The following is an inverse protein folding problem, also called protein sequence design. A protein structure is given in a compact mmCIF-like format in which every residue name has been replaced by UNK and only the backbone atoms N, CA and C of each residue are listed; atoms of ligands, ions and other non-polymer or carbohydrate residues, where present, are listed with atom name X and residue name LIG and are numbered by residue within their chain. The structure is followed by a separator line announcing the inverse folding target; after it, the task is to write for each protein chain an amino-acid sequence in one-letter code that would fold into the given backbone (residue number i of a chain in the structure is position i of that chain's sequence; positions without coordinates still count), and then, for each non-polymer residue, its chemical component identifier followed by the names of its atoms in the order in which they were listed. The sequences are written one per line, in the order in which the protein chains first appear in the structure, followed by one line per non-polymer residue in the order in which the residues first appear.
data_IF_459010099381
#
_entry.id   IF_459010099381
#
_cell.length_a   1.000
_cell.length_b   1.000
_cell.length_c   1.000
_cell.angle_alpha   90.00
_cell.angle_beta   90.00
_cell.angle_gamma   90.00
#
_symmetry.space_group_name_H-M   'P 1'
#
loop_
_entity.id
_entity.type
_entity.pdbx_description
1 polymer ?
#
# COMPACT_ATOMS: atom_id res chain seq x y z
N UNK A 1 1.71 3.32 -50.81
CA UNK A 1 3.03 3.05 -49.67
C UNK A 1 2.52 3.55 -47.52
N UNK A 2 1.84 3.01 -47.18
CA UNK A 2 2.73 1.70 -46.70
C UNK A 2 2.52 2.58 -45.05
N UNK A 3 2.04 3.00 -44.44
CA UNK A 3 2.04 3.04 -43.26
C UNK A 3 2.52 1.94 -42.70
N UNK A 4 4.06 2.05 -42.15
CA UNK A 4 4.33 0.90 -41.09
C UNK A 4 3.85 1.21 -39.36
N UNK A 5 2.63 0.53 -39.63
CA UNK A 5 2.02 0.66 -38.15
C UNK A 5 3.47 -0.01 -37.38
N UNK A 6 3.99 0.86 -36.27
CA UNK A 6 4.69 0.77 -35.77
C UNK A 6 4.48 -0.48 -34.32
N UNK A 7 4.18 -1.86 -35.15
CA UNK A 7 3.67 -2.81 -34.02
C UNK A 7 5.25 -3.40 -34.08
N UNK A 8 4.92 -3.78 -32.54
CA UNK A 8 6.43 -4.27 -31.58
C UNK A 8 6.14 -5.77 -31.72
N UNK A 9 6.23 -6.20 -33.04
CA UNK A 9 6.23 -7.89 -33.36
C UNK A 9 6.34 -8.55 -32.43
N UNK A 10 7.83 -8.39 -31.42
CA UNK A 10 8.54 -9.05 -30.30
C UNK A 10 7.71 -8.53 -28.89
N UNK A 11 6.62 -7.93 -29.01
CA UNK A 11 5.92 -7.61 -27.47
C UNK A 11 5.12 -8.89 -26.90
N UNK A 12 5.75 -9.20 -25.76
CA UNK A 12 5.24 -10.43 -24.72
C UNK A 12 3.95 -10.41 -24.77
N UNK A 13 3.05 -10.73 -25.50
CA UNK A 13 1.62 -10.73 -25.51
C UNK A 13 0.70 -12.01 -24.97
N UNK A 14 -0.29 -11.05 -23.49
CA UNK A 14 -1.57 -11.89 -23.30
C UNK A 14 -3.03 -12.02 -23.19
N UNK A 15 -3.59 -12.84 -24.09
CA UNK A 15 -5.06 -12.18 -24.35
C UNK A 15 -5.36 -13.49 -23.62
N UNK A 16 -6.52 -12.54 -22.69
CA UNK A 16 -7.50 -13.32 -21.40
C UNK A 16 -8.77 -13.32 -21.69
N UNK A 17 -9.69 -14.33 -21.93
CA UNK A 17 -10.94 -13.78 -22.25
C UNK A 17 -11.52 -15.36 -22.41
N UNK A 18 -12.87 -15.35 -23.11
CA UNK A 18 -13.67 -16.49 -23.79
C UNK A 18 -13.23 -16.21 -25.16
N UNK A 19 -12.98 -17.25 -25.87
CA UNK A 19 -12.58 -16.98 -27.26
C UNK A 19 -11.44 -16.51 -27.59
N UNK A 20 -10.74 -16.18 -26.52
CA UNK A 20 -9.35 -15.35 -26.78
C UNK A 20 -8.56 -15.99 -27.62
N UNK A 21 -8.18 -17.62 -28.17
CA UNK A 21 -7.54 -17.89 -29.18
C UNK A 21 -7.91 -16.79 -30.86
N UNK A 22 -9.14 -16.80 -31.00
CA UNK A 22 -9.59 -15.96 -31.56
C UNK A 22 -8.62 -14.71 -31.94
N UNK A 23 -8.19 -13.99 -31.07
CA UNK A 23 -7.36 -12.99 -31.01
C UNK A 23 -6.12 -13.07 -30.87
N UNK A 24 -5.53 -14.40 -30.79
CA UNK A 24 -4.30 -14.71 -30.64
C UNK A 24 -3.96 -14.99 -31.88
N UNK A 25 -4.62 -16.03 -32.86
CA UNK A 25 -4.77 -16.40 -34.22
C UNK A 25 -4.44 -15.24 -34.99
N UNK A 26 -5.15 -14.33 -34.59
CA UNK A 26 -5.40 -12.49 -35.20
C UNK A 26 -4.15 -11.56 -35.02
N UNK A 27 -3.72 -11.63 -34.27
CA UNK A 27 -2.47 -11.15 -33.50
C UNK A 27 -1.23 -11.58 -33.71
N UNK A 28 -1.07 -13.11 -34.20
CA UNK A 28 -0.16 -13.72 -34.96
C UNK A 28 0.02 -13.48 -36.48
N UNK A 29 -1.14 -13.25 -37.18
CA UNK A 29 -1.19 -12.87 -38.53
C UNK A 29 -0.44 -11.66 -38.44
N UNK A 30 -1.42 -10.56 -37.60
CA UNK A 30 -0.48 -9.31 -37.58
C UNK A 30 0.95 -9.15 -37.70
N UNK A 31 1.72 -10.90 -36.94
CA UNK A 31 3.10 -10.46 -36.95
C UNK A 31 3.21 -10.94 -35.59
N UNK A 32 2.23 -10.60 -34.67
CA UNK A 32 3.29 -10.92 -33.52
C UNK A 32 3.62 -12.29 -32.92
N UNK A 33 5.36 -12.73 -32.61
CA UNK A 33 5.53 -13.58 -32.17
C UNK A 33 5.00 -14.25 -31.08
N UNK A 34 4.74 -13.47 -29.77
CA UNK A 34 4.91 -14.26 -28.39
C UNK A 34 3.62 -13.51 -28.13
N UNK A 35 2.61 -14.37 -27.97
CA UNK A 35 0.98 -14.18 -27.73
C UNK A 35 0.68 -15.45 -26.86
N UNK A 36 0.40 -15.07 -25.91
CA UNK A 36 -0.19 -16.07 -24.61
C UNK A 36 -1.41 -16.13 -24.82
N UNK A 37 -2.47 -17.09 -24.83
CA UNK A 37 -3.80 -17.47 -24.64
C UNK A 37 -4.35 -18.07 -23.23
N UNK A 38 -4.90 -17.44 -22.57
CA UNK A 38 -5.40 -17.76 -21.46
C UNK A 38 -7.03 -18.04 -21.24
N UNK A 39 -7.88 -19.07 -21.52
CA UNK A 39 -9.07 -18.82 -21.42
C UNK A 39 -9.33 -19.21 -19.85
N UNK A 40 -10.53 -18.57 -19.11
CA UNK A 40 -10.94 -18.83 -18.28
C UNK A 40 -11.76 -19.87 -17.80
N UNK A 41 -11.34 -20.90 -17.05
CA UNK A 41 -11.68 -21.90 -16.18
C UNK A 41 -12.59 -21.84 -15.13
N UNK A 42 -12.08 -21.24 -14.37
CA UNK A 42 -12.96 -20.68 -12.63
C UNK A 42 -12.31 -19.08 -12.48
N UNK A 43 -12.95 -18.13 -11.85
CA UNK A 43 -12.28 -17.18 -10.78
C UNK A 43 -12.22 -17.07 -9.65
N UNK A 44 -11.29 -17.97 -8.88
CA UNK A 44 -11.11 -18.60 -7.70
C UNK A 44 -9.91 -17.32 -7.92
N UNK A 45 -9.20 -16.57 -6.68
CA UNK A 45 -7.82 -16.04 -6.55
C UNK A 45 -6.65 -17.05 -7.13
N UNK A 46 -6.94 -18.35 -6.89
CA UNK A 46 -5.71 -19.49 -7.51
C UNK A 46 -5.15 -19.20 -9.06
N UNK A 47 -6.41 -18.47 -10.06
CA UNK A 47 -5.95 -18.42 -11.31
C UNK A 47 -5.80 -17.13 -11.56
N UNK A 48 -5.27 -16.28 -10.69
CA UNK A 48 -4.53 -14.79 -10.81
C UNK A 48 -3.47 -14.81 -10.58
N UNK A 49 -2.91 -15.95 -9.84
CA UNK A 49 -1.46 -15.88 -9.39
C UNK A 49 -0.45 -16.66 -10.58
N UNK A 50 -0.88 -17.04 -12.18
CA UNK A 50 -0.08 -17.71 -13.05
C UNK A 50 0.37 -17.36 -13.04
N UNK A 51 0.83 -15.79 -13.14
CA UNK A 51 1.69 -14.95 -14.46
C UNK A 51 2.35 -13.80 -13.29
N UNK A 52 3.69 -13.68 -13.53
CA UNK A 52 4.73 -12.67 -12.50
C UNK A 52 4.04 -11.58 -12.66
N UNK A 53 4.06 -10.69 -12.04
CA UNK A 53 4.10 -8.99 -12.30
C UNK A 53 5.31 -8.64 -13.17
N UNK A 54 5.09 -7.89 -13.94
CA UNK A 54 5.68 -7.16 -15.21
C UNK A 54 6.09 -7.79 -16.71
N UNK A 55 5.35 -9.28 -16.94
CA UNK A 55 5.68 -10.06 -18.04
C UNK A 55 5.34 -9.75 -18.86
N UNK A 56 4.25 -8.53 -19.16
CA UNK A 56 3.59 -8.58 -21.03
C UNK A 56 3.62 -7.34 -20.92
N UNK A 57 3.92 -6.99 -22.37
CA UNK A 57 4.08 -5.46 -23.07
C UNK A 57 2.64 -4.77 -23.64
N UNK A 58 1.83 -6.07 -23.84
CA UNK A 58 0.55 -5.65 -24.00
C UNK A 58 -0.39 -6.83 -23.52
N UNK A 59 -1.88 -6.64 -23.13
CA UNK A 59 -2.46 -7.24 -22.55
C UNK A 59 -3.79 -7.17 -23.11
N UNK A 60 -4.77 -7.93 -23.72
CA UNK A 60 -6.03 -7.89 -23.73
C UNK A 60 -6.62 -8.61 -23.09
N UNK A 61 -7.48 -7.90 -22.27
CA UNK A 61 -8.52 -8.27 -21.60
C UNK A 61 -10.47 -8.27 -22.15
N UNK A 62 -10.88 -9.67 -22.31
CA UNK A 62 -12.20 -9.49 -22.60
C UNK A 62 -13.20 -9.74 -21.38
N UNK A 63 -14.19 -9.90 -21.13
CA UNK A 63 -15.72 -10.54 -20.66
C UNK A 63 -15.64 -9.78 -19.38
N UNK A 64 -14.86 -8.69 -18.99
CA UNK A 64 -14.99 -7.81 -17.82
C UNK A 64 -16.19 -8.14 -17.23
N UNK A 65 -17.74 -8.15 -17.73
CA UNK A 65 -18.93 -8.13 -17.32
C UNK A 65 -19.68 -9.10 -16.95
N UNK A 66 -18.52 -10.46 -17.12
CA UNK A 66 -18.77 -11.95 -17.11
C UNK A 66 -18.21 -12.58 -15.88
N UNK A 67 -17.46 -11.51 -15.57
CA UNK A 67 -16.85 -11.63 -14.13
C UNK A 67 -17.53 -11.72 -13.23
N UNK A 68 -17.10 -12.30 -12.06
CA UNK A 68 -18.06 -12.21 -10.04
C UNK A 68 -17.56 -10.88 -10.15
N UNK A 69 -16.28 -10.78 -10.25
CA UNK A 69 -15.65 -9.14 -9.75
C UNK A 69 -14.75 -8.66 -10.73
N UNK A 70 -15.18 -7.94 -11.71
CA UNK A 70 -14.46 -6.94 -12.64
C UNK A 70 -13.32 -6.40 -12.58
N UNK A 71 -13.76 -5.73 -11.04
CA UNK A 71 -12.32 -4.89 -10.36
C UNK A 71 -10.86 -5.84 -10.27
N UNK A 72 -11.11 -7.32 -10.34
CA UNK A 72 -9.90 -7.83 -10.15
C UNK A 72 -9.23 -8.04 -11.11
N UNK A 73 -9.97 -8.48 -12.43
CA UNK A 73 -9.73 -8.46 -13.78
C UNK A 73 -8.51 -7.09 -13.80
N UNK A 74 -9.39 -5.95 -14.09
CA UNK A 74 -8.23 -4.87 -14.08
C UNK A 74 -7.57 -4.81 -13.78
N UNK A 75 -7.20 -4.76 -11.79
CA UNK A 75 -5.99 -5.07 -11.21
C UNK A 75 -4.81 -5.98 -11.97
N UNK A 76 -5.38 -7.10 -12.06
CA UNK A 76 -4.49 -8.08 -12.73
C UNK A 76 -4.08 -7.87 -13.94
N UNK A 77 -4.55 -7.40 -14.96
CA UNK A 77 -3.90 -6.94 -16.25
C UNK A 77 -3.30 -5.49 -15.65
N UNK A 78 -3.56 -4.46 -14.86
CA UNK A 78 -2.13 -3.58 -14.69
C UNK A 78 -1.57 -4.19 -14.10
N UNK A 79 -1.33 -4.85 -12.76
CA UNK A 79 -0.10 -6.11 -12.82
C UNK A 79 0.60 -6.51 -13.09
N UNK A 80 0.24 -7.06 -14.27
CA UNK A 80 1.21 -8.36 -15.51
C UNK A 80 1.53 -7.29 -16.35
N UNK A 81 0.99 -6.16 -16.59
CA UNK A 81 1.81 -5.25 -17.47
C UNK A 81 3.37 -4.71 -17.32
N UNK A 82 4.08 -4.59 -18.08
CA UNK A 82 5.13 -4.37 -17.85
C UNK A 82 5.27 -2.48 -17.68
N UNK A 83 6.07 -1.59 -17.36
CA UNK A 83 6.05 -0.42 -17.41
C UNK A 83 6.15 0.47 -18.82
N UNK A 84 5.24 1.03 -19.39
CA UNK A 84 4.45 1.59 -20.65
C UNK A 84 3.94 0.65 -21.49
N UNK A 85 3.80 -0.69 -20.81
CA UNK A 85 2.76 -1.63 -21.25
C UNK A 85 1.80 -1.25 -21.78
N UNK A 86 0.43 -1.66 -22.56
CA UNK A 86 -0.68 -1.10 -22.74
C UNK A 86 -1.34 -2.70 -22.45
N UNK A 87 -2.71 -2.14 -21.85
CA UNK A 87 -3.93 -2.75 -21.45
C UNK A 87 -5.09 -2.64 -22.49
N UNK A 88 -5.54 -3.36 -22.75
CA UNK A 88 -6.95 -3.10 -23.28
C UNK A 88 -7.81 -4.18 -22.99
N UNK A 89 -9.42 -3.29 -22.36
CA UNK A 89 -10.25 -4.09 -21.73
C UNK A 89 -11.26 -3.95 -23.23
N UNK A 90 -12.35 -5.39 -23.36
CA UNK A 90 -12.79 -5.21 -24.43
C UNK A 90 -14.48 -5.50 -23.65
N UNK A 91 -14.76 -4.52 -23.77
CA UNK A 91 -16.72 -4.90 -23.17
C UNK A 91 -17.53 -5.35 -24.29
N UNK A 92 -18.37 -6.15 -23.99
CA UNK A 92 -19.84 -6.76 -24.67
C UNK A 92 -20.89 -6.07 -24.57
N UNK A 93 -21.12 -5.45 -25.35
CA UNK A 93 -22.64 -4.79 -24.64
C UNK A 93 -23.94 -6.05 -25.36
N UNK A 94 -24.92 -6.10 -24.60
CA UNK A 94 -25.75 -7.03 -24.84
C UNK A 94 -26.89 -6.37 -25.92
N UNK A 95 -27.08 -6.89 -27.14
CA UNK A 95 -27.98 -6.32 -27.65
C UNK A 95 -29.85 -6.65 -27.01
N UNK A 96 -29.68 -7.04 -26.16
CA UNK A 96 -31.07 -6.87 -25.33
C UNK A 96 -31.08 -6.89 -23.92
N UNK A 97 -30.16 -5.81 -23.63
CA UNK A 97 -29.45 -5.45 -22.21
C UNK A 97 -29.99 -4.24 -21.90
N UNK A 98 -30.24 -3.43 -20.63
CA UNK A 98 -30.72 -1.80 -20.23
C UNK A 98 -29.34 -1.06 -20.86
N UNK A 99 -28.78 -1.24 -21.50
CA UNK A 99 -28.08 -0.18 -22.20
C UNK A 99 -28.15 -0.10 -23.75
N UNK A 100 -29.22 -0.20 -24.30
CA UNK A 100 -29.57 -0.24 -25.96
C UNK A 100 -30.17 1.22 -25.93
N UNK A 101 -30.35 2.23 -25.05
CA UNK A 101 -30.65 3.40 -25.06
C UNK A 101 -29.37 4.56 -25.17
N UNK A 102 -29.49 4.93 -26.71
CA UNK A 102 -29.12 6.29 -27.12
C UNK A 102 -28.35 7.28 -27.21
N UNK A 103 -26.89 6.72 -26.17
CA UNK A 103 -25.61 7.52 -25.94
C UNK A 103 -24.65 6.20 -25.60
N UNK A 104 -24.30 5.55 -26.62
CA UNK A 104 -22.83 4.76 -26.54
C UNK A 104 -21.96 5.86 -25.95
N UNK A 105 -21.44 7.17 -26.07
CA UNK A 105 -20.35 7.80 -25.66
C UNK A 105 -20.80 8.12 -24.00
N UNK A 106 -21.62 8.30 -23.44
CA UNK A 106 -21.60 8.86 -22.35
C UNK A 106 -21.75 7.54 -21.71
N UNK A 107 -22.27 6.27 -22.20
CA UNK A 107 -21.47 4.78 -21.25
C UNK A 107 -20.38 4.62 -21.28
N UNK A 108 -19.52 4.81 -22.74
CA UNK A 108 -18.04 4.89 -22.32
C UNK A 108 -17.69 5.76 -21.33
N UNK A 109 -18.07 7.06 -21.02
CA UNK A 109 -17.53 7.97 -20.45
C UNK A 109 -17.70 7.28 -18.64
N UNK A 110 -18.54 7.12 -18.58
CA UNK A 110 -18.83 6.54 -17.25
C UNK A 110 -17.94 5.00 -17.21
N UNK A 111 -17.99 4.31 -17.73
CA UNK A 111 -17.21 3.13 -18.12
C UNK A 111 -15.84 3.44 -17.92
N UNK A 112 -15.19 4.40 -18.90
CA UNK A 112 -13.89 4.91 -18.65
C UNK A 112 -12.91 5.53 -17.01
N UNK A 113 -14.37 6.15 -16.73
CA UNK A 113 -14.37 6.62 -15.14
C UNK A 113 -13.98 5.82 -14.26
N UNK A 114 -14.83 4.70 -14.38
CA UNK A 114 -14.92 3.76 -13.62
C UNK A 114 -13.87 2.93 -13.43
N UNK A 115 -13.37 2.38 -15.17
CA UNK A 115 -11.50 1.62 -15.15
C UNK A 115 -10.55 2.60 -14.26
N UNK A 116 -10.75 3.61 -15.00
CA UNK A 116 -9.94 4.83 -14.28
C UNK A 116 -9.85 5.23 -12.78
N UNK A 117 -10.96 4.84 -11.78
CA UNK A 117 -10.62 4.99 -10.21
C UNK A 117 -10.04 3.76 -9.83
N UNK A 118 -10.34 2.71 -11.22
CA UNK A 118 -9.54 1.34 -9.96
C UNK A 118 -8.12 1.33 -10.44
N UNK A 119 -7.56 2.05 -11.67
CA UNK A 119 -6.23 2.00 -12.45
C UNK A 119 -5.21 2.93 -11.10
N UNK A 120 -4.57 2.12 -10.19
CA UNK A 120 -3.50 2.83 -9.86
C UNK A 120 -1.74 3.11 -10.21
N UNK A 121 -1.86 2.49 -11.39
CA UNK A 121 -0.32 2.81 -11.97
C UNK A 121 -0.33 3.28 -13.44
N UNK A 122 -1.67 3.45 -13.79
CA UNK A 122 -1.88 3.11 -15.61
C UNK A 122 -2.74 4.52 -15.54
N UNK A 123 -2.76 4.88 -16.94
CA UNK A 123 -3.69 6.12 -17.79
C UNK A 123 -4.42 6.02 -18.38
N UNK A 124 -5.58 5.81 -18.56
CA UNK A 124 -6.63 5.77 -19.80
C UNK A 124 -5.72 6.67 -20.89
N UNK A 125 -5.91 5.90 -22.25
CA UNK A 125 -5.06 6.50 -23.45
C UNK A 125 -5.94 6.60 -24.27
N UNK A 126 -7.14 5.91 -24.09
CA UNK A 126 -8.46 5.56 -25.03
C UNK A 126 -9.91 5.13 -24.68
N UNK A 127 -10.70 5.98 -24.78
CA UNK A 127 -12.09 4.75 -24.29
C UNK A 127 -13.25 5.27 -25.36
N UNK A 128 -13.68 4.02 -26.30
CA UNK A 128 -14.21 4.21 -27.42
C UNK A 128 -14.82 2.81 -27.50
N UNK A 129 -16.07 2.96 -28.70
CA UNK A 129 -16.77 1.81 -29.37
C UNK A 129 -16.01 1.12 -30.38
N UNK A 130 -15.73 -0.14 -30.91
CA UNK A 130 -15.28 -0.42 -31.84
C UNK A 130 -16.13 -1.61 -32.36
N UNK A 131 -16.85 -1.19 -33.38
CA UNK A 131 -18.09 -2.28 -33.77
C UNK A 131 -19.14 -2.47 -32.27
N UNK A 132 -20.21 -3.27 -32.35
CA UNK A 132 -20.53 -2.87 -31.02
C UNK A 132 -20.04 -3.55 -29.84
N UNK A 133 -18.49 -3.39 -29.44
CA UNK A 133 -17.97 -3.85 -27.93
C UNK A 133 -17.03 -2.24 -27.77
N UNK A 134 -17.12 -2.04 -26.55
CA UNK A 134 -16.89 -1.23 -25.57
C UNK A 134 -15.16 -1.34 -25.55
N UNK A 135 -14.34 -0.32 -25.77
CA UNK A 135 -12.93 -0.62 -25.84
C UNK A 135 -12.53 0.09 -24.83
N UNK A 136 -11.41 -0.14 -23.75
CA UNK A 136 -10.82 0.83 -22.80
C UNK A 136 -9.74 0.60 -23.00
N UNK A 137 -8.58 1.71 -23.54
CA UNK A 137 -7.47 0.75 -23.48
C UNK A 137 -6.80 2.36 -22.39
N UNK A 138 -5.56 1.44 -21.84
CA UNK A 138 -4.81 2.44 -20.60
C UNK A 138 -3.25 1.98 -20.68
N UNK A 139 -2.22 2.92 -20.38
CA UNK A 139 -1.09 2.54 -20.64
C UNK A 139 -0.81 2.77 -19.22
N UNK A 140 0.06 1.62 -18.76
CA UNK A 140 0.87 1.86 -17.09
C UNK A 140 2.35 2.63 -17.51
N UNK A 141 2.05 3.91 -16.55
CA UNK A 141 2.93 4.37 -16.19
C UNK A 141 4.60 4.07 -16.39
N UNK A 142 5.31 5.07 -16.87
CA UNK A 142 6.90 4.92 -17.18
C UNK A 142 7.40 4.29 -15.48
N UNK A 143 8.62 3.04 -15.26
CA UNK A 143 9.43 3.26 -13.95
C UNK A 143 9.49 4.73 -13.47
N UNK A 144 10.46 5.17 -14.15
CA UNK A 144 10.35 6.92 -14.22
C UNK A 144 9.46 8.45 -13.81
N UNK A 145 7.56 7.93 -14.46
CA UNK A 145 6.75 8.64 -13.98
C UNK A 145 6.33 7.88 -12.84
N UNK A 146 6.43 6.42 -12.61
CA UNK A 146 5.79 6.16 -10.80
C UNK A 146 6.47 6.34 -10.01
N UNK A 147 7.83 6.82 -10.59
CA UNK A 147 9.21 7.01 -9.62
C UNK A 147 9.36 8.85 -9.40
N UNK A 148 8.60 9.38 -10.54
CA UNK A 148 9.03 10.91 -10.17
C UNK A 148 7.39 11.08 -9.76
N UNK A 149 6.17 10.20 -9.49
CA UNK A 149 5.32 10.77 -8.73
C UNK A 149 5.58 10.30 -7.41
N UNK A 150 6.48 9.20 -7.19
CA UNK A 150 6.47 8.70 -5.67
C UNK A 150 8.08 9.30 -5.23
N UNK A 151 9.01 9.74 -5.99
CA UNK A 151 10.01 10.35 -5.37
C UNK A 151 10.44 11.89 -5.76
N UNK A 152 10.13 12.23 -6.69
CA UNK A 152 10.10 13.66 -6.48
C UNK A 152 8.97 14.24 -5.72
N UNK A 153 8.47 13.90 -5.13
CA UNK A 153 7.84 14.20 -4.01
C UNK A 153 8.11 14.07 -2.85
N UNK A 154 9.31 13.24 -2.09
CA UNK A 154 9.67 12.47 -1.25
C UNK A 154 10.25 13.67 -0.13
N UNK A 155 11.30 14.35 -0.65
CA UNK A 155 11.74 16.08 0.43
C UNK A 155 11.17 16.53 0.86
N UNK A 156 9.43 16.81 0.41
CA UNK A 156 8.73 17.60 0.51
C UNK A 156 7.52 16.97 1.24
N UNK A 157 7.02 16.01 1.17
CA UNK A 157 5.93 15.39 1.57
C UNK A 157 5.62 15.80 3.00
N UNK A 158 6.55 15.50 3.95
CA UNK A 158 6.38 16.12 5.65
C UNK A 158 6.62 17.82 5.16
N UNK A 159 6.52 18.46 4.49
CA UNK A 159 7.06 19.92 4.22
C UNK A 159 5.76 20.68 4.31
N UNK A 160 4.72 19.84 3.56
CA UNK A 160 2.99 20.11 3.45
C UNK A 160 2.65 20.53 4.73
N UNK A 161 1.79 21.81 4.40
CA UNK A 161 0.79 22.33 5.95
C UNK A 161 -0.36 20.81 6.43
N UNK A 162 -0.05 20.10 7.41
CA UNK A 162 -1.25 19.82 7.96
C UNK A 162 -2.84 20.32 8.41
N UNK A 163 -3.74 19.82 8.14
CA UNK A 163 -5.39 20.82 8.52
C UNK A 163 -5.25 21.53 9.29
N UNK A 164 -5.87 22.89 9.33
CA UNK A 164 -5.53 23.67 10.68
C UNK A 164 -6.04 22.57 11.90
N UNK A 165 -7.10 21.96 11.59
CA UNK A 165 -7.66 21.76 12.55
C UNK A 165 -7.41 20.03 13.20
N UNK A 166 -6.14 19.96 13.15
CA UNK A 166 -5.28 18.51 13.38
C UNK A 166 -4.96 19.06 14.94
N UNK A 167 -6.05 18.38 15.90
CA UNK A 167 -5.87 18.48 17.00
C UNK A 167 -4.84 17.86 18.14
N UNK A 168 -3.99 16.85 17.58
CA UNK A 168 -3.02 16.44 18.10
C UNK A 168 -1.90 17.42 17.49
N UNK A 169 -1.39 17.88 16.77
CA UNK A 169 -0.34 18.52 16.30
C UNK A 169 -0.82 19.83 16.67
N UNK A 170 -1.71 20.37 16.99
CA UNK A 170 -2.14 22.12 17.50
C UNK A 170 -1.56 21.79 18.86
N UNK A 171 -1.96 20.64 19.96
CA UNK A 171 -1.33 20.38 21.50
C UNK A 171 0.09 20.64 20.74
N UNK A 172 0.75 19.61 20.22
CA UNK A 172 2.03 19.06 20.37
C UNK A 172 3.08 20.08 19.50
N UNK A 173 2.64 21.26 18.57
CA UNK A 173 3.29 21.85 18.10
C UNK A 173 4.26 22.92 18.99
N UNK A 174 4.17 23.55 20.07
CA UNK A 174 4.50 24.44 20.65
C UNK A 174 5.53 23.38 21.59
N UNK A 175 5.47 22.15 21.60
CA UNK A 175 5.96 21.35 22.56
C UNK A 175 7.20 20.16 22.00
N UNK A 176 7.29 20.46 21.10
CA UNK A 176 8.45 20.01 19.77
C UNK A 176 9.50 20.85 20.21
N UNK A 177 9.75 21.60 20.45
CA UNK A 177 10.99 22.52 21.17
C UNK A 177 11.39 21.90 22.68
N UNK A 178 10.76 20.65 23.29
CA UNK A 178 11.00 20.63 24.60
C UNK A 178 11.33 18.88 24.38
N UNK A 179 11.14 18.36 22.93
CA UNK A 179 11.62 17.15 22.88
C UNK A 179 13.20 16.84 22.49
N UNK A 180 13.66 15.65 22.74
CA UNK A 180 15.26 15.23 22.71
C UNK A 180 15.64 15.95 21.07
N UNK A 181 16.68 16.33 21.01
CA UNK A 181 17.32 16.73 19.80
C UNK A 181 17.18 15.15 18.42
N UNK A 182 17.19 15.47 17.61
CA UNK A 182 17.66 14.47 16.51
C UNK A 182 19.25 14.32 16.37
N UNK A 183 19.41 12.93 16.42
CA UNK A 183 20.62 12.81 16.14
C UNK A 183 20.74 11.92 15.10
N UNK A 184 22.26 11.55 14.51
CA UNK A 184 22.17 10.41 13.73
C UNK A 184 22.90 9.26 14.79
N UNK A 185 23.47 8.98 15.40
CA UNK A 185 24.23 8.32 16.12
C UNK A 185 23.49 8.00 17.31
N UNK A 186 23.25 7.39 18.48
CA UNK A 186 22.57 7.00 19.47
C UNK A 186 23.47 7.54 20.55
N UNK A 187 23.15 8.69 21.64
CA UNK A 187 23.47 8.81 22.66
C UNK A 187 22.92 8.58 23.89
N UNK A 188 23.62 7.81 24.93
CA UNK A 188 23.38 7.17 25.69
C UNK A 188 22.78 8.00 27.45
N UNK A 189 23.24 9.27 26.71
CA UNK A 189 22.92 10.19 27.96
C UNK A 189 21.25 11.11 28.13
N UNK A 190 20.73 10.73 27.01
CA UNK A 190 19.25 11.92 26.54
C UNK A 190 18.66 11.07 27.33
N UNK A 191 17.97 12.27 28.20
CA UNK A 191 15.86 11.53 28.45
C UNK A 191 15.21 12.14 28.17
N UNK A 192 14.83 11.25 27.08
CA UNK A 192 13.34 11.08 26.07
C UNK A 192 12.32 11.61 27.10
N UNK A 193 11.88 12.94 26.20
CA UNK A 193 10.22 13.70 26.76
C UNK A 193 9.34 12.93 26.02
N UNK A 194 8.27 12.32 26.79
CA UNK A 194 6.70 11.67 26.48
C UNK A 194 6.04 12.40 26.18
N UNK A 195 4.90 12.64 25.95
CA UNK A 195 3.91 13.24 25.74
C UNK A 195 2.91 13.49 27.02
N UNK A 196 3.25 12.35 27.36
CA UNK A 196 1.97 12.42 29.07
C UNK A 196 2.68 12.91 29.95
N UNK A 197 3.62 13.60 29.99
CA UNK A 197 4.59 14.61 31.01
C UNK A 197 3.51 15.84 30.80
N UNK A 198 2.89 16.19 29.69
CA UNK A 198 1.86 17.35 29.23
C UNK A 198 0.60 17.07 28.97
N UNK A 199 0.27 15.96 28.49
CA UNK A 199 -1.03 15.40 28.64
C UNK A 199 -1.62 14.95 29.59
N UNK A 200 -3.00 14.83 30.69
CA UNK A 200 -3.07 14.45 31.40
C UNK A 200 -3.94 13.29 30.70
N UNK A 201 -3.29 12.04 31.20
CA UNK A 201 -4.05 10.62 30.63
C UNK A 201 -4.13 9.82 31.62
N UNK A 202 -3.94 9.93 32.65
CA UNK A 202 -4.19 9.20 33.73
C UNK A 202 -5.16 8.65 34.35
N UNK A 203 -6.30 9.26 33.87
CA UNK A 203 -7.77 8.94 34.21
C UNK A 203 -8.16 7.56 33.51
N UNK A 204 -8.59 6.57 34.55
CA UNK A 204 -8.83 5.44 34.08
C UNK A 204 -10.55 4.79 33.52
N UNK A 205 -11.13 6.06 32.56
CA UNK A 205 -11.97 6.39 31.79
C UNK A 205 -11.51 6.51 30.19
N UNK A 206 -10.12 6.35 30.04
CA UNK A 206 -9.67 7.18 28.95
C UNK A 206 -9.74 6.30 27.70
N UNK A 207 -9.72 6.27 26.70
CA UNK A 207 -9.50 4.92 25.88
C UNK A 207 -8.10 5.06 25.17
N UNK A 208 -6.95 4.91 25.66
CA UNK A 208 -5.64 4.38 25.26
C UNK A 208 -5.48 3.39 24.28
N UNK A 209 -5.35 4.30 23.43
CA UNK A 209 -4.87 3.24 21.61
C UNK A 209 -3.08 2.90 21.53
N UNK A 210 -2.62 1.52 21.86
CA UNK A 210 -1.51 1.54 21.06
C UNK A 210 -1.27 0.77 19.68
N UNK A 211 -0.85 1.23 18.90
CA UNK A 211 -0.44 0.43 17.01
C UNK A 211 0.50 0.04 17.08
N UNK A 212 1.46 -0.84 17.05
CA UNK A 212 2.12 -1.84 16.73
C UNK A 212 2.49 -1.86 14.96
N UNK A 213 3.06 -1.29 13.94
CA UNK A 213 3.29 -1.94 12.86
C UNK A 213 4.25 -2.28 12.42
N UNK A 214 4.39 -3.71 12.19
CA UNK A 214 5.84 -4.31 11.75
C UNK A 214 6.72 -4.49 12.70
N UNK A 215 6.77 -3.83 13.98
CA UNK A 215 7.72 -4.10 14.64
C UNK A 215 7.73 -5.64 15.62
N UNK A 216 8.74 -6.18 15.52
CA UNK A 216 8.95 -7.54 15.70
C UNK A 216 9.20 -7.60 17.39
N UNK A 217 8.93 -6.69 18.18
CA UNK A 217 9.21 -6.35 19.38
C UNK A 217 8.23 -5.50 20.65
N UNK A 218 7.67 -6.49 21.48
CA UNK A 218 6.88 -5.09 22.76
C UNK A 218 8.15 -4.25 23.41
N UNK A 219 7.72 -3.20 22.50
CA UNK A 219 9.00 -2.26 22.87
C UNK A 219 8.78 -1.20 24.29
N UNK A 220 7.31 -1.63 24.71
CA UNK A 220 6.65 -0.27 25.66
C UNK A 220 7.58 0.01 26.72
N UNK A 221 8.45 0.84 26.52
CA UNK A 221 9.25 1.85 27.30
C UNK A 221 9.02 1.18 29.25
N UNK A 222 10.05 0.80 29.86
CA UNK A 222 10.11 0.59 31.28
C UNK A 222 9.95 2.21 31.62
N UNK A 223 10.48 3.33 31.30
CA UNK A 223 10.64 4.59 31.29
C UNK A 223 9.50 5.40 30.87
N UNK A 224 8.42 4.63 30.32
CA UNK A 224 7.11 5.53 29.50
C UNK A 224 6.18 5.47 30.56
N UNK A 225 5.57 6.99 30.89
CA UNK A 225 4.83 7.39 31.90
C UNK A 225 3.58 6.61 32.65
N UNK A 226 3.29 5.64 31.30
CA UNK A 226 1.85 5.42 31.48
C UNK A 226 1.86 3.49 31.33
N UNK A 227 1.54 2.31 31.92
CA UNK A 227 1.74 1.32 31.64
C UNK A 227 1.21 0.60 30.67
N UNK A 228 1.67 -0.43 30.08
CA UNK A 228 1.04 -0.86 29.02
C UNK A 228 -0.34 -1.82 29.12
N UNK A 229 -0.58 -2.01 30.26
CA UNK A 229 -1.76 -3.04 30.50
C UNK A 229 -3.31 -1.64 30.65
N UNK A 230 -2.79 -0.39 30.38
CA UNK A 230 -4.29 1.04 30.58
C UNK A 230 -4.15 0.75 28.50
N UNK A 231 -3.34 0.27 27.95
CA UNK A 231 -3.66 0.69 26.60
C UNK A 231 -4.79 -0.40 25.92
N UNK A 232 -5.62 -0.20 24.60
CA UNK A 232 -5.61 -1.53 24.14
C UNK A 232 -4.70 -1.06 22.67
N UNK A 233 -4.21 -2.53 23.24
CA UNK A 233 -3.32 -2.94 22.34
C UNK A 233 -2.75 -3.75 20.59
N UNK A 234 -2.90 -2.82 19.75
CA UNK A 234 -3.08 -3.56 18.19
C UNK A 234 -1.72 -3.98 17.52
N UNK A 235 -1.14 -4.93 17.71
CA UNK A 235 -0.13 -5.94 16.84
C UNK A 235 -0.35 -5.71 15.55
N UNK A 236 0.10 -5.12 14.59
CA UNK A 236 0.01 -5.66 12.94
C UNK A 236 1.43 -6.25 12.80
N UNK A 237 1.06 -7.64 12.30
CA UNK A 237 2.63 -7.50 11.80
C UNK A 237 1.79 -9.09 10.57
N UNK A 238 3.26 -9.27 9.89
CA UNK A 238 3.04 -10.53 8.74
C UNK A 238 3.69 -11.67 9.30
N UNK A 239 4.12 -12.11 10.38
CA UNK A 239 4.59 -13.26 10.70
C UNK A 239 3.79 -13.57 11.92
N UNK A 240 2.58 -14.78 11.45
CA UNK A 240 1.67 -14.89 13.08
C UNK A 240 2.35 -16.35 13.77
N UNK A 241 3.66 -16.37 13.99
CA UNK A 241 4.55 -16.78 14.90
C UNK A 241 4.63 -15.78 16.11
N UNK A 242 4.48 -14.69 15.72
CA UNK A 242 5.04 -13.65 16.91
C UNK A 242 3.12 -13.24 17.72
N UNK A 243 2.68 -13.78 17.02
CA UNK A 243 1.18 -14.00 17.87
C UNK A 243 1.17 -14.09 18.93
N UNK A 244 1.72 -15.55 19.73
CA UNK A 244 1.81 -16.34 20.34
C UNK A 244 2.68 -15.74 21.69
N UNK A 245 3.55 -14.90 21.56
CA UNK A 245 4.44 -14.34 22.01
C UNK A 245 3.78 -13.19 22.86
N UNK A 246 2.57 -12.55 21.86
CA UNK A 246 2.56 -10.58 21.95
C UNK A 246 1.05 -11.06 22.96
N UNK A 247 0.04 -12.05 22.26
CA UNK A 247 -1.13 -12.26 22.55
C UNK A 247 -1.29 -12.66 24.08
N UNK A 248 -0.70 -11.94 24.99
CA UNK A 248 -0.62 -12.69 26.52
C UNK A 248 -1.84 -11.92 27.35
N UNK A 249 -2.45 -10.88 27.00
CA UNK A 249 -2.66 -9.94 27.64
C UNK A 249 -4.70 -9.68 27.46
N UNK A 250 -5.29 -9.71 28.20
CA UNK A 250 -6.99 -9.08 28.06
C UNK A 250 -6.34 -8.08 27.26
N UNK A 251 -6.70 -7.13 25.91
CA UNK A 251 -6.60 -5.93 25.44
C UNK A 251 -5.37 -5.59 24.50
N UNK A 252 -4.91 -7.29 24.03
CA UNK A 252 -3.95 -6.73 22.99
C UNK A 252 -5.12 -7.79 21.68
N UNK A 253 -4.70 -7.11 20.72
CA UNK A 253 -5.29 -7.50 19.28
C UNK A 253 -4.31 -7.44 18.48
N UNK A 254 -3.62 -9.19 17.54
CA UNK A 254 -3.27 -9.04 16.87
C UNK A 254 -4.19 -9.07 15.49
N UNK A 255 -3.21 -8.67 14.60
CA UNK A 255 -4.09 -8.12 13.08
C UNK A 255 -3.03 -8.39 11.99
N UNK A 256 -2.88 -9.85 11.81
CA UNK A 256 -2.20 -10.54 10.22
C UNK A 256 -2.41 -9.44 9.20
N UNK A 257 -1.45 -8.89 8.99
CA UNK A 257 -1.40 -8.34 7.90
C UNK A 257 -0.03 -8.83 7.09
N UNK A 258 -0.38 -9.69 5.78
CA UNK A 258 0.32 -10.24 4.99
C UNK A 258 1.70 -9.63 4.45
N UNK A 259 0.90 -8.30 3.71
CA UNK A 259 2.04 -7.28 2.83
C UNK A 259 2.88 -6.64 3.35
N UNK A 260 2.97 -6.94 5.02
CA UNK A 260 3.90 -5.80 5.91
C UNK A 260 5.31 -6.69 5.87
N UNK A 261 5.63 -8.21 5.03
CA UNK A 261 6.47 -8.54 5.23
C UNK A 261 7.25 -8.31 3.96
N UNK A 262 8.31 -7.62 4.05
CA UNK A 262 9.20 -7.17 3.02
C UNK A 262 9.74 -8.25 1.82
N UNK A 263 10.26 -9.52 2.11
CA UNK A 263 10.65 -10.64 2.42
C UNK A 263 9.41 -11.43 1.27
N UNK A 264 8.11 -11.11 1.65
CA UNK A 264 7.14 -11.63 0.38
C UNK A 264 7.34 -10.84 -1.16
N UNK A 265 7.75 -10.18 -0.69
CA UNK A 265 8.18 -9.08 -2.23
C UNK A 265 9.76 -10.14 -2.53
N UNK A 266 10.88 -10.28 -1.97
CA UNK A 266 11.78 -10.52 -2.31
C UNK A 266 11.77 -12.21 -2.38
N UNK A 267 11.05 -13.00 -2.22
CA UNK A 267 11.08 -14.65 -1.84
C UNK A 267 9.85 -15.04 -2.74
N UNK A 268 9.33 -14.44 -3.61
CA UNK A 268 7.94 -15.61 -4.45
C UNK A 268 9.42 -15.87 -5.76
N UNK A 269 9.50 -17.00 -5.01
CA UNK A 269 10.34 -17.66 -6.13
C UNK A 269 10.63 -19.14 -5.24
N UNK A 270 9.82 -19.03 -4.02
CA UNK A 270 9.64 -20.77 -3.70
C UNK A 270 8.42 -20.72 -2.52
N UNK A 271 7.65 -21.77 -2.39
CA UNK A 271 6.79 -22.17 -1.78
C UNK A 271 5.12 -21.67 -1.20
N UNK A 272 4.64 -22.25 -2.10
CA UNK A 272 3.10 -22.33 -1.85
C UNK A 272 2.85 -23.22 -0.12
N UNK A 273 1.98 -22.41 0.48
CA UNK A 273 1.18 -23.25 1.59
C UNK A 273 1.17 -22.16 2.62
N UNK A 274 -0.14 -21.78 3.01
CA UNK A 274 -0.85 -21.43 3.94
C UNK A 274 -1.78 -20.90 4.09
N UNK A 275 -2.52 -20.66 3.50
CA UNK A 275 -4.14 -20.29 2.88
C UNK A 275 -5.39 -21.19 3.20
N UNK A 276 -5.88 -21.43 4.78
CA UNK A 276 -6.85 -21.89 5.16
C UNK A 276 -7.48 -21.10 6.02
N UNK A 277 -8.52 -20.61 5.84
CA UNK A 277 -9.57 -19.51 6.84
C UNK A 277 -9.12 -18.25 6.94
N UNK A 278 -9.87 -17.60 6.09
CA UNK A 278 -11.12 -16.33 6.94
C UNK A 278 -11.96 -15.82 5.24
N UNK A 279 -13.14 -15.91 5.11
CA UNK A 279 -13.81 -15.60 4.30
C UNK A 279 -13.37 -14.32 3.10
N UNK A 280 -14.30 -14.82 2.13
CA UNK A 280 -14.49 -13.87 0.99
C UNK A 280 -14.95 -12.59 1.51
N UNK A 281 -14.67 -11.47 0.61
CA UNK A 281 -15.51 -10.01 0.98
C UNK A 281 -14.45 -8.91 1.84
N UNK A 282 -13.72 -8.43 0.75
CA UNK A 282 -13.27 -6.99 1.20
C UNK A 282 -11.48 -7.06 1.61
N UNK A 283 -10.82 -6.64 0.36
CA UNK A 283 -9.16 -6.43 0.46
C UNK A 283 -9.04 -5.42 1.50
N UNK A 284 -8.64 -6.27 2.93
CA UNK A 284 -8.21 -5.15 3.93
C UNK A 284 -7.59 -3.97 3.29
N UNK A 285 -8.71 -3.10 3.61
CA UNK A 285 -7.67 -1.45 3.54
C UNK A 285 -7.09 -0.86 5.22
N UNK A 286 -5.78 -1.23 5.23
CA UNK A 286 -4.80 -0.53 6.17
C UNK A 286 -5.02 0.51 6.87
N UNK A 287 -5.65 1.60 6.05
CA UNK A 287 -5.52 3.08 6.31
C UNK A 287 -7.08 3.57 7.18
N UNK A 288 -8.12 3.01 6.45
CA UNK A 288 -9.37 3.06 6.80
C UNK A 288 -9.23 2.02 8.29
N UNK A 289 -9.10 0.96 8.18
CA UNK A 289 -8.79 0.15 9.57
C UNK A 289 -7.74 0.67 11.04
N UNK A 290 -6.98 1.44 9.97
CA UNK A 290 -6.37 2.28 11.29
C UNK A 290 -7.16 3.72 11.99
N UNK A 291 -7.53 3.77 11.07
CA UNK A 291 -8.84 5.33 11.21
C UNK A 291 -9.96 5.12 12.01
N UNK A 292 -10.57 4.02 11.90
CA UNK A 292 -11.26 3.59 12.69
C UNK A 292 -11.23 2.77 13.80
N UNK A 293 -10.03 2.23 14.17
CA UNK A 293 -9.48 1.70 15.88
C UNK A 293 -8.82 2.91 16.43
N UNK A 294 -8.63 4.54 16.06
CA UNK A 294 -7.71 5.25 16.51
C UNK A 294 -8.79 6.63 16.63
N UNK A 295 -10.17 6.71 15.91
CA UNK A 295 -10.48 8.26 15.87
C UNK A 295 -11.32 8.55 16.94
N UNK A 296 -11.93 7.43 17.95
CA UNK A 296 -12.36 7.40 18.97
C UNK A 296 -11.16 7.07 20.23
N UNK A 297 -10.01 7.58 20.19
CA UNK A 297 -9.02 6.89 21.38
C UNK A 297 -9.44 8.63 22.10
N UNK A 298 -9.03 8.63 23.64
CA UNK A 298 -8.42 9.80 23.87
C UNK A 298 -6.84 9.92 23.97
N UNK A 299 -6.08 8.69 23.69
CA UNK A 299 -4.86 9.20 23.47
C UNK A 299 -3.76 8.11 22.37
N UNK A 300 -3.45 8.15 21.63
CA UNK A 300 -2.88 7.04 20.60
C UNK A 300 -1.67 7.28 20.37
N UNK A 301 -0.55 5.79 20.68
CA UNK A 301 0.76 5.94 20.54
C UNK A 301 0.73 4.95 19.10
N UNK A 302 1.63 5.34 18.13
CA UNK A 302 2.22 4.66 16.93
C UNK A 302 3.30 4.20 17.18
N UNK A 303 3.82 3.13 16.55
CA UNK A 303 5.15 2.57 16.60
C UNK A 303 5.05 1.63 14.98
N UNK A 304 5.96 1.80 14.24
CA UNK A 304 6.33 1.52 13.47
C UNK A 304 8.00 1.41 13.19
N UNK A 305 8.28 -0.04 12.03
CA UNK A 305 9.99 0.19 11.88
C UNK A 305 9.29 1.52 10.31
N UNK A 306 11.24 1.97 10.62
CA UNK A 306 10.78 2.29 7.88
C UNK A 306 11.12 1.49 7.27
N UNK A 307 10.91 0.25 7.24
CA UNK A 307 9.92 -0.15 5.86
C UNK A 307 9.47 0.28 4.99
N UNK A 308 9.79 -0.38 3.76
CA UNK A 308 9.01 0.24 2.60
C UNK A 308 7.70 0.44 2.74
N UNK A 309 6.88 -0.46 2.89
CA UNK A 309 5.43 -0.92 3.39
C UNK A 309 4.66 -0.02 4.49
N UNK A 310 6.01 0.40 5.44
CA UNK A 310 5.11 1.17 6.63
C UNK A 310 5.40 2.51 6.29
N UNK A 311 6.59 2.80 5.58
CA UNK A 311 7.24 4.31 4.79
C UNK A 311 5.48 4.97 4.06
N UNK A 312 5.16 3.51 3.68
CA UNK A 312 4.06 4.28 2.57
C UNK A 312 2.94 4.01 3.74
N UNK A 313 2.47 3.32 4.05
CA UNK A 313 1.72 3.42 5.37
C UNK A 313 1.28 5.11 5.85
N UNK A 314 2.82 5.38 6.62
CA UNK A 314 3.32 6.34 7.24
C UNK A 314 2.46 7.87 5.95
N UNK A 315 3.21 7.45 5.00
CA UNK A 315 2.85 8.79 3.82
C UNK A 315 1.12 8.68 3.74
N UNK A 316 0.54 7.46 3.61
CA UNK A 316 -0.85 7.77 3.30
C UNK A 316 -1.61 7.91 4.22
N UNK A 317 -1.40 7.75 5.47
CA UNK A 317 -2.13 8.78 6.81
C UNK A 317 -1.57 10.04 7.13
N UNK A 318 -0.39 10.53 6.85
CA UNK A 318 0.26 11.91 6.50
C UNK A 318 -1.07 12.77 5.23
N UNK A 319 -1.21 12.44 4.13
CA UNK A 319 -1.51 12.97 3.05
C UNK A 319 -3.09 13.16 3.41
N UNK A 320 -3.59 11.63 3.96
CA UNK A 320 -4.97 11.67 4.54
C UNK A 320 -5.67 12.29 5.83
N UNK A 321 -4.54 12.74 6.43
CA UNK A 321 -5.16 13.90 7.43
C UNK A 321 -5.43 12.75 8.87
N UNK A 322 -4.92 11.18 7.96
CA UNK A 322 -5.12 10.58 9.15
C UNK A 322 -3.86 10.14 10.80
N UNK A 323 -3.36 11.31 10.19
CA UNK A 323 -2.06 11.33 11.46
C UNK A 323 -2.49 12.52 12.28
N UNK A 324 -3.45 12.90 12.22
CA UNK A 324 -4.14 13.98 13.28
C UNK A 324 -4.67 12.97 14.47
N UNK A 325 -4.77 11.78 14.46
CA UNK A 325 -5.15 10.96 15.45
C UNK A 325 -4.33 10.03 16.50
N UNK A 326 -2.82 10.67 15.52
CA UNK A 326 -2.08 9.76 16.48
C UNK A 326 -1.28 11.36 17.45
N UNK A 327 -0.86 11.07 18.64
CA UNK A 327 -0.72 12.09 19.41
C UNK A 327 0.91 11.99 19.75
N UNK A 328 1.35 10.38 20.00
CA UNK A 328 3.19 10.33 20.08
C UNK A 328 3.04 8.93 18.97
N UNK A 329 4.12 9.63 18.07
CA UNK A 329 4.90 8.28 16.67
C UNK A 329 6.21 7.99 17.37
N UNK A 330 6.85 6.70 17.25
CA UNK A 330 8.13 5.89 17.93
C UNK A 330 8.39 5.09 16.12
N UNK A 331 9.05 6.16 15.54
CA UNK A 331 9.80 5.66 13.95
C UNK A 331 11.06 4.96 14.26
N UNK A 332 11.54 3.71 13.95
CA UNK A 332 12.61 2.90 13.81
C UNK A 332 13.09 3.00 12.41
N UNK A 333 14.13 3.52 12.39
CA UNK A 333 14.72 3.80 11.30
C UNK A 333 15.91 2.85 11.36
N UNK A 334 16.33 1.83 10.76
CA UNK A 334 18.03 1.23 9.99
C UNK A 334 18.04 2.19 8.73
N UNK A 335 19.12 2.24 8.71
CA UNK A 335 19.88 3.12 7.30
C UNK A 335 19.99 2.15 6.13
N UNK A 336 18.66 2.40 5.59
CA UNK A 336 18.92 1.97 4.15
C UNK A 336 19.21 3.35 3.27
N UNK A 337 20.26 2.70 2.29
CA UNK A 337 21.29 3.50 1.58
C UNK A 337 20.60 4.14 0.36
N UNK A 338 19.58 4.78 0.40
CA UNK A 338 18.35 5.01 -1.21
C UNK A 338 18.00 6.24 -0.47
N UNK A 339 17.66 7.35 -0.85
CA UNK A 339 16.79 8.65 -1.19
C UNK A 339 16.57 9.30 -0.49
N UNK A 340 16.20 9.17 0.71
CA UNK A 340 15.98 10.29 1.70
C UNK A 340 16.83 9.92 3.25
N UNK A 341 17.18 10.83 4.17
CA UNK A 341 18.32 10.35 5.20
C UNK A 341 16.61 10.33 5.99
N UNK A 342 16.58 9.31 7.09
CA UNK A 342 15.55 9.30 7.90
C UNK A 342 14.92 10.17 8.96
N UNK A 343 16.65 11.18 8.75
CA UNK A 343 16.84 12.86 9.40
C UNK A 343 15.61 13.73 8.67
N UNK A 344 15.10 13.77 7.40
CA UNK A 344 14.89 14.53 6.74
C UNK A 344 13.55 14.00 7.06
N UNK A 345 12.95 12.63 7.43
CA UNK A 345 11.60 12.84 7.80
C UNK A 345 11.10 13.41 9.48
N UNK A 346 11.90 12.77 10.28
CA UNK A 346 12.22 13.33 11.62
C UNK A 346 11.86 14.72 11.62
N UNK A 347 12.78 15.17 10.44
CA UNK A 347 12.72 17.13 10.34
C UNK A 347 11.50 17.30 9.76
N UNK A 348 11.11 16.75 8.74
CA UNK A 348 9.54 17.02 8.20
C UNK A 348 8.39 16.90 9.09
N UNK A 349 8.44 15.67 10.30
CA UNK A 349 7.09 15.48 11.02
C UNK A 349 7.33 16.10 12.21
N UNK A 350 8.94 17.03 12.62
CA UNK A 350 8.62 17.63 13.70
C UNK A 350 8.17 19.02 13.40
N UNK A 351 8.88 19.46 12.33
CA UNK A 351 8.74 20.99 11.81
C UNK A 351 7.19 20.56 11.33
N UNK A 352 6.08 20.22 11.30
CA UNK A 352 4.32 20.16 11.42
C UNK A 352 3.80 19.68 12.72
N UNK A 353 4.93 19.92 13.39
CA UNK A 353 4.52 19.78 14.99
C UNK A 353 4.26 18.38 15.23
N UNK A 354 4.34 16.86 14.58
CA UNK A 354 3.98 15.73 14.78
C UNK A 354 4.99 15.10 15.85
N UNK A 355 4.24 14.79 17.24
CA UNK A 355 5.41 14.45 18.03
C UNK A 355 5.96 13.14 17.73
N UNK A 356 7.17 12.76 17.20
CA UNK A 356 8.06 11.86 16.47
C UNK A 356 9.17 11.28 17.69
N UNK A 357 9.59 10.52 17.83
CA UNK A 357 10.62 9.93 18.53
C UNK A 357 11.69 8.65 17.93
N UNK A 358 12.87 9.09 17.87
CA UNK A 358 13.97 7.99 17.19
C UNK A 358 13.93 6.79 18.18
N UNK A 359 13.45 5.91 17.41
CA UNK A 359 13.66 4.54 18.00
C UNK A 359 14.21 4.32 17.31
N UNK A 360 15.67 3.52 18.87
CA UNK A 360 16.79 2.68 18.01
C UNK A 360 16.92 1.36 19.17
N UNK A 361 16.03 -0.20 18.35
CA UNK A 361 16.62 -1.06 18.26
C UNK A 361 17.34 -1.67 19.33
N UNK A 362 17.59 -2.33 20.25
CA UNK A 362 18.41 -2.74 21.15
C UNK A 362 19.44 -3.51 20.94
N UNK A 363 19.29 -4.51 19.83
CA UNK A 363 20.17 -5.53 19.32
C UNK A 363 21.15 -5.63 18.18
N UNK A 364 22.11 -4.55 18.54
CA UNK A 364 23.21 -4.33 17.95
C UNK A 364 24.42 -3.92 18.69
N UNK A 365 24.85 -5.23 19.09
CA UNK A 365 25.99 -5.15 19.80
C UNK A 365 26.17 -5.71 21.38
N UNK A 366 25.36 -6.79 21.61
CA UNK A 366 26.29 -8.38 22.19
C UNK A 366 27.06 -8.99 21.20
N UNK A 367 28.34 -8.59 21.14
CA UNK A 367 28.78 -9.38 19.86
C UNK A 367 30.12 -8.92 19.64
N UNK A 368 31.56 -8.45 20.83
CA UNK A 368 32.76 -8.22 20.73
C UNK A 368 32.96 -7.86 21.99
N UNK A 369 32.74 -8.54 23.43
CA UNK A 369 34.14 -8.81 24.21
C UNK A 369 34.25 -9.99 24.49
N UNK A 370 34.70 -10.50 22.99
CA UNK A 370 36.00 -11.64 24.16
C UNK A 370 37.06 -11.49 25.04
N UNK A 371 37.33 -11.42 26.14
CA UNK A 371 38.58 -11.19 26.98
C UNK A 371 39.73 -11.14 26.21
N UNK A 372 40.49 -10.50 26.77
CA UNK A 372 41.92 -11.32 27.20
C UNK A 372 41.67 -12.69 28.11
#
# INVERSE_FOLDING_TARGET
MGQRLLLNSEAESLCIGEYSDIAVSTMQKLGFSNVINQRFISFNKKNFDQYREFSFDFVLAKDLVKVSVPALLVFEVERVLKPNGTGALLLEFDSDGVYSNNNNNINMIRIASQISSLLRFSTIVHAGVVNNHGLVVFKKKSISESVIESENKSSSLYHDDLPEDCKSVNFTKPLIKLMEPLVKERSYEKKTTYLPKFKDVSSGKKNLVYVNIGGEYDWFPESYPIDKEDFNVYFLHYNFSIMLSHVKGPRVTFVYHPELNENLKANVADTEHMDHYLGEDEEFDLVAWFKETVEDADFVVLMMNAGKVEMKFLKDIYENGVICFVDELFLNCSESGDGDSCMDIYNGLRSNGVFVHQWWNNELHQGSHQGE
#
